data_IF_123022924164
#
_entry.id   IF_123022924164
#
_cell.length_a   1.000
_cell.length_b   1.000
_cell.length_c   1.000
_cell.angle_alpha   90.00
_cell.angle_beta   90.00
_cell.angle_gamma   90.00
#
_symmetry.space_group_name_H-M   'P 1'
#
loop_
_entity.id
_entity.type
_entity.pdbx_description
1 polymer ?
#
# COMPACT_ATOMS: atom_id res chain seq x y z
N UNK A 1 -12.24 -0.66 0.81
CA UNK A 1 -10.90 -0.67 0.05
C UNK A 1 -11.30 0.79 -1.39
N UNK A 2 -10.26 1.60 -1.28
CA UNK A 2 -10.30 2.09 -2.15
C UNK A 2 -10.77 2.29 -3.49
N UNK A 3 -11.97 2.70 -3.95
CA UNK A 3 -12.74 2.89 -5.07
C UNK A 3 -11.57 2.43 -6.59
N UNK A 4 -10.45 3.04 -6.76
CA UNK A 4 -9.83 2.69 -7.70
C UNK A 4 -9.03 1.73 -7.59
N UNK A 5 -9.35 0.79 -6.28
CA UNK A 5 -8.36 -0.71 -6.58
C UNK A 5 -9.91 -1.59 -6.87
N UNK A 6 -10.70 -1.52 -7.22
CA UNK A 6 -11.92 -2.19 -7.21
C UNK A 6 -11.97 -3.07 -8.55
N UNK A 7 -11.68 -2.62 -9.33
CA UNK A 7 -11.03 -3.51 -10.68
C UNK A 7 -9.99 -4.46 -10.66
N UNK A 8 -9.00 -3.96 -10.07
CA UNK A 8 -8.17 -5.45 -9.50
C UNK A 8 -8.00 -6.54 -8.52
N UNK A 9 -9.27 -5.91 -7.73
CA UNK A 9 -9.35 -6.65 -6.49
C UNK A 9 -10.69 -7.56 -6.79
N UNK A 10 -11.53 -7.51 -7.81
CA UNK A 10 -12.69 -7.77 -8.43
C UNK A 10 -12.05 -9.01 -9.68
N UNK A 11 -10.66 -8.78 -10.79
CA UNK A 11 -9.69 -9.72 -11.57
C UNK A 11 -9.56 -10.52 -10.95
N UNK A 12 -8.35 -10.16 -9.28
CA UNK A 12 -8.01 -11.14 -8.56
C UNK A 12 -8.74 -12.42 -7.81
N UNK A 13 -9.50 -11.68 -7.50
CA UNK A 13 -10.97 -12.71 -6.49
C UNK A 13 -11.44 -13.47 -7.33
N UNK A 14 -12.00 -13.02 -8.66
CA UNK A 14 -12.65 -14.02 -9.69
C UNK A 14 -11.59 -15.20 -9.97
N UNK A 15 -10.47 -14.20 -10.54
CA UNK A 15 -8.89 -14.95 -10.88
C UNK A 15 -8.83 -16.39 -9.37
N UNK A 16 -9.00 -15.97 -7.84
CA UNK A 16 -8.56 -17.02 -7.07
C UNK A 16 -9.58 -17.84 -6.71
N UNK A 17 -11.17 -17.66 -7.31
CA UNK A 17 -12.18 -18.62 -6.98
C UNK A 17 -12.52 -18.08 -5.39
N UNK A 18 -12.33 -16.32 -5.05
CA UNK A 18 -12.44 -16.38 -3.60
C UNK A 18 -13.77 -15.31 -3.60
N UNK A 19 -14.76 -15.67 -3.06
CA UNK A 19 -15.91 -14.93 -2.93
C UNK A 19 -15.90 -14.25 -1.97
N UNK A 20 -15.51 -13.15 -2.37
CA UNK A 20 -15.42 -11.75 -1.46
C UNK A 20 -16.16 -10.50 -1.62
N UNK A 21 -16.47 -10.24 -1.01
CA UNK A 21 -17.73 -8.33 -0.68
C UNK A 21 -15.94 -7.74 -0.58
N UNK A 22 -16.36 -6.83 -1.77
CA UNK A 22 -15.75 -5.23 -1.87
C UNK A 22 -16.27 -4.49 -1.56
N UNK A 23 -16.34 -4.17 -0.17
CA UNK A 23 -16.74 -2.82 0.07
C UNK A 23 -15.67 -1.68 0.20
N UNK A 24 -16.26 -0.58 -0.87
CA UNK A 24 -15.54 0.81 -1.07
C UNK A 24 -15.74 1.79 0.06
N UNK A 25 -14.68 2.32 0.41
CA UNK A 25 -14.19 3.42 1.36
C UNK A 25 -14.00 4.67 0.21
N UNK A 26 -14.43 5.60 1.38
CA UNK A 26 -14.20 6.99 0.63
C UNK A 26 -13.73 7.77 1.84
N UNK A 27 -12.72 8.97 1.77
CA UNK A 27 -12.85 9.75 2.70
C UNK A 27 -13.72 10.90 2.90
N UNK A 28 -14.26 10.99 3.95
CA UNK A 28 -15.95 11.51 4.23
C UNK A 28 -15.06 13.08 4.92
N UNK A 29 -13.64 13.49 5.31
CA UNK A 29 -13.31 14.41 6.06
C UNK A 29 -13.76 14.01 7.39
N UNK A 30 -13.20 12.43 7.69
CA UNK A 30 -12.83 12.17 9.34
C UNK A 30 -11.23 12.89 10.12
N UNK A 31 -11.55 13.20 11.02
CA UNK A 31 -10.53 13.70 11.50
C UNK A 31 -9.32 12.97 11.64
N UNK A 32 -8.53 13.25 10.88
CA UNK A 32 -6.70 12.28 10.41
C UNK A 32 -5.86 13.20 11.34
N UNK A 33 -4.88 12.22 11.56
CA UNK A 33 -4.16 12.75 12.55
C UNK A 33 -3.22 13.91 11.72
N UNK A 34 -2.03 14.42 12.23
CA UNK A 34 -1.42 15.65 11.58
C UNK A 34 -0.11 14.62 11.05
N UNK A 35 0.55 13.85 11.88
CA UNK A 35 1.34 13.32 11.30
C UNK A 35 1.12 11.75 11.23
N UNK A 36 1.46 10.79 10.06
CA UNK A 36 1.81 9.43 9.63
C UNK A 36 2.58 8.41 10.02
N UNK A 37 2.15 7.54 10.29
CA UNK A 37 3.62 6.51 11.24
C UNK A 37 3.21 5.24 10.11
N UNK A 38 4.55 5.05 9.64
CA UNK A 38 5.40 3.80 8.48
C UNK A 38 6.14 2.99 9.45
N UNK A 39 5.75 1.78 9.50
CA UNK A 39 6.91 0.24 9.64
C UNK A 39 7.55 0.17 8.48
N UNK A 40 8.97 0.33 8.21
CA UNK A 40 9.85 -0.44 7.12
C UNK A 40 10.63 -1.04 8.00
N UNK A 41 10.80 -2.44 7.03
CA UNK A 41 11.28 -3.53 7.11
C UNK A 41 12.97 -3.59 5.62
N UNK A 42 13.61 -3.81 5.93
CA UNK A 42 15.14 -3.67 5.32
C UNK A 42 15.32 -4.74 5.08
N UNK A 43 15.53 -5.45 4.09
CA UNK A 43 16.42 -6.83 3.77
C UNK A 43 17.44 -6.16 2.90
N UNK A 44 18.62 -5.40 2.92
CA UNK A 44 19.46 -5.20 1.94
C UNK A 44 19.83 -5.86 1.49
N UNK A 45 20.06 -7.60 1.30
CA UNK A 45 20.93 -8.74 0.70
C UNK A 45 19.80 -8.70 -0.54
N UNK A 46 18.83 -8.29 -0.34
CA UNK A 46 17.88 -8.13 -1.86
C UNK A 46 17.69 -6.69 -2.27
N UNK A 47 17.87 -5.90 -1.49
CA UNK A 47 18.02 -4.45 -1.93
C UNK A 47 16.32 -4.09 -1.89
N UNK A 48 16.14 -4.51 -0.38
CA UNK A 48 14.56 -4.78 -0.66
C UNK A 48 14.04 -4.08 0.29
N UNK A 49 12.73 -2.84 0.54
CA UNK A 49 12.15 -2.51 1.52
C UNK A 49 10.64 -2.78 1.60
N UNK A 50 10.05 -2.92 2.51
CA UNK A 50 8.55 -2.96 2.54
C UNK A 50 7.88 -2.37 3.79
N UNK A 51 7.08 -1.48 3.08
CA UNK A 51 6.22 -0.59 4.41
C UNK A 51 5.12 -1.40 4.84
N UNK A 52 4.77 -0.68 5.75
CA UNK A 52 3.12 -1.27 6.73
C UNK A 52 2.26 -0.01 7.03
N UNK A 53 1.59 0.54 7.13
CA UNK A 53 1.10 1.27 7.70
C UNK A 53 0.71 1.28 9.28
N UNK A 54 0.98 2.12 9.99
CA UNK A 54 1.25 2.09 11.64
C UNK A 54 0.00 2.66 11.84
N UNK A 55 0.02 3.82 11.20
CA UNK A 55 -0.96 5.30 11.76
C UNK A 55 -1.65 6.13 10.21
N UNK A 56 -2.72 6.17 9.71
CA UNK A 56 -2.53 7.14 9.30
C UNK A 56 -2.84 8.72 9.42
N UNK A 57 -2.01 9.87 8.68
CA UNK A 57 -2.34 11.39 8.84
C UNK A 57 -2.05 11.90 7.56
N UNK A 58 -2.65 13.41 7.78
CA UNK A 58 -2.31 14.51 6.42
C UNK A 58 -1.04 14.62 5.78
N UNK A 59 0.07 14.15 6.22
CA UNK A 59 1.36 13.80 5.52
C UNK A 59 1.95 12.90 5.27
N UNK A 60 1.05 11.93 4.70
CA UNK A 60 0.79 10.62 4.34
C UNK A 60 1.80 10.60 2.95
N UNK A 61 1.51 11.35 1.84
CA UNK A 61 2.15 11.87 0.97
C UNK A 61 4.14 12.01 0.93
N UNK A 62 3.85 13.26 1.62
CA UNK A 62 5.12 13.83 2.21
C UNK A 62 5.94 12.28 2.38
N UNK A 63 5.76 12.02 3.27
CA UNK A 63 6.31 10.90 4.58
C UNK A 63 6.64 9.20 3.68
N UNK A 64 5.44 9.48 2.60
CA UNK A 64 6.22 8.12 1.19
C UNK A 64 7.13 8.62 0.47
N UNK A 65 7.02 9.94 -0.09
CA UNK A 65 8.24 10.62 -0.81
C UNK A 65 9.51 10.86 -0.21
N UNK A 66 9.51 10.95 1.52
CA UNK A 66 10.94 10.97 2.09
C UNK A 66 11.54 9.61 2.23
N UNK A 67 10.62 8.38 2.62
CA UNK A 67 11.31 7.41 2.56
C UNK A 67 11.50 7.34 1.38
N UNK A 68 10.90 7.17 0.31
CA UNK A 68 11.71 6.57 -1.46
C UNK A 68 12.70 7.62 -1.48
N UNK A 69 13.23 8.71 -0.60
CA UNK A 69 14.27 9.52 -1.11
C UNK A 69 15.39 8.75 -0.38
N UNK A 70 15.30 8.14 0.55
CA UNK A 70 16.24 7.65 1.57
C UNK A 70 16.45 6.30 0.86
N UNK A 71 15.78 5.34 0.41
CA UNK A 71 15.72 4.18 -0.42
C UNK A 71 16.83 4.49 -1.30
N UNK A 72 16.30 5.17 -2.04
CA UNK A 72 17.20 5.57 -3.46
C UNK A 72 18.93 5.94 -2.90
N UNK A 73 18.73 6.70 -2.16
CA UNK A 73 20.09 7.11 -1.38
C UNK A 73 20.73 5.45 -1.06
N UNK A 74 20.16 5.08 -0.44
CA UNK A 74 20.71 3.33 0.08
C UNK A 74 20.50 2.12 -1.26
N UNK A 75 20.30 2.74 -2.29
CA UNK A 75 20.14 1.67 -3.76
C UNK A 75 19.15 0.66 -3.79
N UNK A 76 18.36 0.73 -2.70
CA UNK A 76 16.90 -0.25 -2.37
C UNK A 76 15.97 0.08 -3.71
N UNK A 77 16.10 -1.09 -4.76
CA UNK A 77 15.45 -1.01 -5.91
C UNK A 77 13.96 -1.66 -5.94
N UNK A 78 13.81 -2.29 -4.68
CA UNK A 78 12.76 -3.69 -4.42
C UNK A 78 11.82 -3.17 -3.41
N UNK A 79 10.87 -1.87 -4.13
CA UNK A 79 10.49 -0.90 -2.70
C UNK A 79 8.76 -1.72 -2.73
N UNK A 80 8.32 -2.20 -1.90
CA UNK A 80 6.94 -2.32 -1.55
C UNK A 80 6.10 -1.94 -0.09
N UNK A 81 4.99 -1.71 -0.48
CA UNK A 81 4.29 -1.33 0.09
C UNK A 81 3.03 -2.59 0.45
N UNK A 82 2.93 -2.75 1.89
CA UNK A 82 1.84 -3.35 1.99
C UNK A 82 0.34 -2.66 3.02
N UNK A 83 -0.90 -3.58 2.08
CA UNK A 83 -2.04 -2.74 2.77
C UNK A 83 -3.06 -3.98 3.19
N UNK A 84 -3.80 -4.20 4.49
CA UNK A 84 -4.60 -4.61 4.80
C UNK A 84 -6.07 -4.49 4.68
N UNK A 85 -6.45 -5.19 3.98
CA UNK A 85 -7.70 -4.80 3.13
C UNK A 85 -9.02 -5.29 4.25
N UNK A 86 -8.67 -5.71 5.49
CA UNK A 86 -9.86 -5.81 6.58
C UNK A 86 -9.64 -4.56 7.29
N UNK A 87 -9.13 -3.59 7.38
CA UNK A 87 -9.06 -2.56 7.83
C UNK A 87 -9.51 -1.22 7.22
N UNK A 88 -10.42 -0.81 7.48
CA UNK A 88 -11.13 0.13 6.09
C UNK A 88 -9.97 1.12 6.10
N UNK A 89 -9.40 2.31 7.30
CA UNK A 89 -8.47 3.48 6.98
C UNK A 89 -6.93 2.87 6.11
N UNK A 90 -7.00 1.86 6.01
CA UNK A 90 -5.72 1.22 5.59
C UNK A 90 -5.58 2.13 4.04
N UNK A 91 -7.24 1.88 3.47
CA UNK A 91 -7.59 2.31 2.28
C UNK A 91 -7.00 3.48 2.10
N UNK A 92 -6.86 4.96 3.27
CA UNK A 92 -6.71 6.04 3.10
C UNK A 92 -4.88 6.34 2.25
N UNK A 93 -4.59 5.26 2.35
CA UNK A 93 -2.88 5.15 1.92
C UNK A 93 -2.58 4.96 0.47
N UNK A 94 -3.46 4.45 0.04
CA UNK A 94 -3.63 3.98 -1.78
C UNK A 94 -3.44 5.21 -1.98
N UNK A 95 -4.23 6.52 -2.48
CA UNK A 95 -4.04 7.55 -3.37
C UNK A 95 -2.56 7.78 -3.24
N UNK A 96 -1.67 8.24 -2.22
CA UNK A 96 -0.21 8.91 -1.71
C UNK A 96 0.49 7.76 -2.65
N UNK A 97 0.23 6.64 -2.48
CA UNK A 97 1.01 5.45 -2.94
C UNK A 97 1.50 5.31 -4.56
N UNK A 98 -0.14 5.54 -4.98
CA UNK A 98 -1.00 5.58 -6.59
C UNK A 98 0.54 6.88 -7.59
N UNK A 99 0.00 7.77 -6.40
CA UNK A 99 0.92 9.11 -6.78
C UNK A 99 2.66 8.87 -7.04
N UNK A 100 2.35 8.23 -5.97
CA UNK A 100 4.09 7.99 -5.78
C UNK A 100 4.87 6.48 -6.54
N UNK A 101 3.67 6.33 -7.51
CA UNK A 101 4.13 5.10 -8.33
C UNK A 101 4.41 3.84 -7.87
N UNK A 102 3.36 3.31 -6.64
CA UNK A 102 3.41 2.16 -6.56
C UNK A 102 1.95 1.29 -7.14
N UNK A 103 1.79 0.18 -7.66
CA UNK A 103 0.96 -0.34 -8.64
C UNK A 103 0.70 -1.77 -7.82
N UNK A 104 -0.66 -2.00 -7.61
CA UNK A 104 -1.39 -3.45 -7.22
C UNK A 104 -0.52 -4.52 -8.20
N UNK A 105 -0.20 -5.38 -7.32
CA UNK A 105 0.63 -6.90 -7.92
C UNK A 105 0.06 -7.75 -7.80
N UNK A 106 -0.34 -8.33 -6.52
CA UNK A 106 -0.81 -9.48 -5.72
C UNK A 106 -1.87 -9.54 -4.94
N UNK A 107 -2.77 -10.02 -4.33
CA UNK A 107 -3.64 -10.45 -2.99
C UNK A 107 -3.25 -11.37 -2.28
N UNK A 108 -2.68 -11.41 -1.02
CA UNK A 108 -2.55 -12.91 -0.09
C UNK A 108 -3.27 -12.91 0.74
N UNK A 109 -4.58 -14.06 0.80
CA UNK A 109 -5.75 -14.55 0.74
C UNK A 109 -5.51 -14.52 2.57
N UNK A 110 -6.05 -14.11 3.43
CA UNK A 110 -5.96 -14.52 5.00
C UNK A 110 -4.64 -13.76 5.95
N UNK A 111 -4.37 -12.97 5.27
CA UNK A 111 -2.25 -12.67 5.51
C UNK A 111 -2.45 -11.93 6.73
N UNK A 112 -3.91 -10.97 7.08
CA UNK A 112 -3.97 -10.12 7.98
C UNK A 112 -5.10 -10.15 8.39
N UNK A 113 -5.89 -8.89 8.88
CA UNK A 113 -7.24 -9.09 9.53
C UNK A 113 -8.26 -9.61 7.96
N UNK A 114 -8.10 -9.14 6.97
CA UNK A 114 -8.69 -10.00 5.76
C UNK A 114 -7.35 -10.32 4.69
N UNK A 115 -7.31 -10.13 3.56
CA UNK A 115 -6.58 -10.11 2.67
C UNK A 115 -5.81 -9.28 2.28
N UNK A 116 -3.96 -9.31 2.51
CA UNK A 116 -3.20 -8.18 2.39
C UNK A 116 -3.06 -8.06 0.82
N UNK A 117 -3.09 -6.49 0.22
CA UNK A 117 -2.69 -6.40 -0.84
C UNK A 117 -1.51 -6.36 -1.08
N UNK A 118 -0.48 -6.73 -2.01
CA UNK A 118 1.12 -5.90 -2.15
C UNK A 118 0.80 -5.05 -3.24
N UNK A 119 1.32 -3.99 -3.00
CA UNK A 119 2.07 -2.63 -3.92
C UNK A 119 3.64 -2.71 -4.36
N UNK A 120 3.54 -2.55 -5.19
CA UNK A 120 5.10 -2.57 -5.33
C UNK A 120 5.14 -1.11 -6.13
N UNK A 121 6.82 -0.35 -6.17
CA UNK A 121 6.64 0.76 -6.61
C UNK A 121 7.49 0.21 -8.05
N UNK A 122 6.78 1.21 -8.80
CA UNK A 122 7.67 0.89 -10.66
C UNK A 122 9.01 1.57 -10.58
N UNK A 123 9.73 0.52 -11.05
CA UNK A 123 11.14 0.64 -11.06
C UNK A 123 11.09 1.70 -12.44
N UNK A 124 12.12 2.53 -12.75
CA UNK A 124 12.49 3.25 -13.87
C UNK A 124 12.08 2.41 -15.03
N UNK A 125 11.61 2.36 -16.23
CA UNK A 125 11.69 1.47 -17.06
C UNK A 125 13.16 1.48 -17.42
N UNK A 126 13.96 0.52 -17.75
CA UNK A 126 15.10 -0.02 -17.65
C UNK A 126 15.42 0.48 -19.29
#
# INVERSE_FOLDING_TARGET
AHPDLELFLRNEYQRLTLPREIRLTSDNGETTADFSVLATEFDRSRQKVTLRPLWAGNDVENNIADHLTLFAEENLENIFFVIDLGKSWHSAFFPALAKNGFTPRFILPYGGKGDLLLLQKNGDPA
#
